data_IF_770873070128
#
_entry.id   IF_770873070128
#
_cell.length_a   1.000
_cell.length_b   1.000
_cell.length_c   1.000
_cell.angle_alpha   90.00
_cell.angle_beta   90.00
_cell.angle_gamma   90.00
#
_symmetry.space_group_name_H-M   'P 1'
#
loop_
_entity.id
_entity.type
_entity.pdbx_description
1 polymer ?
#
# COMPACT_ATOMS: atom_id res chain seq x y z
N UNK A 1 4.26 -10.20 -9.69
CA UNK A 1 4.31 -8.85 -10.06
C UNK A 1 5.40 -8.71 -9.94
N UNK A 2 6.12 -8.18 -10.97
CA UNK A 2 7.21 -7.08 -11.26
C UNK A 2 7.25 -5.42 -10.86
N UNK A 3 8.13 -5.23 -10.46
CA UNK A 3 7.69 -3.39 -10.66
C UNK A 3 9.15 -3.07 -11.70
N UNK A 4 9.40 -2.09 -12.39
CA UNK A 4 10.02 -1.61 -13.00
C UNK A 4 11.54 -0.90 -12.35
N UNK A 5 12.34 -1.07 -13.26
CA UNK A 5 13.79 -1.10 -12.63
C UNK A 5 13.65 0.31 -12.38
N UNK A 6 13.36 1.40 -12.66
CA UNK A 6 13.46 2.36 -12.38
C UNK A 6 11.98 3.07 -12.05
N UNK A 7 12.10 3.21 -10.29
CA UNK A 7 10.59 3.90 -9.97
C UNK A 7 10.63 5.14 -9.92
N UNK A 8 9.22 5.74 -9.45
CA UNK A 8 9.03 7.00 -9.35
C UNK A 8 8.01 7.64 -8.60
N UNK A 9 7.60 8.84 -7.51
CA UNK A 9 6.90 9.30 -7.05
C UNK A 9 5.41 8.67 -7.46
N UNK A 10 5.35 8.79 -8.45
CA UNK A 10 3.89 8.05 -9.12
C UNK A 10 3.46 6.58 -9.32
N UNK A 11 4.82 6.14 -8.79
CA UNK A 11 4.28 4.37 -8.81
C UNK A 11 3.22 4.19 -7.62
N UNK A 12 2.34 3.54 -7.46
CA UNK A 12 1.72 2.94 -6.52
C UNK A 12 1.23 1.85 -6.48
N UNK A 13 0.71 1.01 -5.37
CA UNK A 13 -0.15 -0.14 -5.63
C UNK A 13 -1.70 0.42 -5.20
N UNK A 14 -2.47 0.15 -6.18
CA UNK A 14 -3.73 -0.15 -6.21
C UNK A 14 -4.97 -0.86 -5.78
N UNK A 15 -5.48 -0.63 -4.64
CA UNK A 15 -6.17 -2.09 -3.82
C UNK A 15 -8.20 -1.71 -4.85
N UNK A 16 -8.61 -2.94 -5.07
CA UNK A 16 -10.25 -2.20 -5.47
C UNK A 16 -10.91 -2.99 -5.02
N UNK A 17 -11.70 -2.76 -4.15
CA UNK A 17 -12.49 -4.44 -3.31
C UNK A 17 -13.68 -4.08 -4.18
N UNK A 18 -14.26 -5.11 -4.66
CA UNK A 18 -15.60 -5.51 -5.16
C UNK A 18 -16.29 -6.64 -4.31
N UNK A 19 -17.16 -6.61 -4.04
CA UNK A 19 -18.32 -7.80 -3.62
C UNK A 19 -18.82 -8.21 -4.94
N UNK A 20 -18.44 -9.75 -4.79
CA UNK A 20 -18.94 -10.51 -6.00
C UNK A 20 -20.21 -12.27 -5.60
N UNK A 21 -21.45 -11.31 -6.01
CA UNK A 21 -22.29 -12.40 -6.00
C UNK A 21 -22.64 -13.61 -6.44
N UNK A 22 -22.95 -14.21 -5.56
CA UNK A 22 -22.70 -15.58 -6.39
C UNK A 22 -23.97 -16.10 -6.60
N UNK A 23 -25.25 -15.40 -6.10
CA UNK A 23 -26.52 -15.83 -6.73
C UNK A 23 -26.78 -15.74 -7.66
N UNK A 24 -27.18 -16.62 -8.37
CA UNK A 24 -28.06 -16.36 -9.60
C UNK A 24 -29.50 -16.65 -9.90
N UNK A 25 -29.58 -14.72 -9.86
CA UNK A 25 -31.21 -14.68 -10.04
C UNK A 25 -31.75 -15.05 -11.77
N UNK A 26 -33.02 -16.13 -11.52
CA UNK A 26 -33.42 -16.28 -12.59
C UNK A 26 -34.01 -15.63 -13.99
N UNK A 27 -33.03 -14.43 -13.90
CA UNK A 27 -33.29 -13.71 -15.50
C UNK A 27 -31.59 -13.00 -15.18
N UNK A 28 -30.97 -13.40 -14.44
CA UNK A 28 -29.75 -12.21 -14.98
C UNK A 28 -28.52 -13.66 -15.48
N UNK A 29 -27.54 -13.26 -16.48
CA UNK A 29 -26.28 -14.67 -16.92
C UNK A 29 -25.45 -13.42 -16.17
N UNK A 30 -24.71 -13.67 -14.90
CA UNK A 30 -23.20 -13.69 -14.96
C UNK A 30 -23.57 -13.37 -13.43
N UNK A 31 -22.24 -13.21 -12.61
CA UNK A 31 -21.80 -12.81 -11.15
C UNK A 31 -22.19 -11.63 -11.05
N UNK A 32 -23.03 -10.79 -10.06
CA UNK A 32 -23.18 -8.86 -10.09
C UNK A 32 -21.58 -8.55 -9.03
N UNK A 33 -21.25 -8.09 -9.50
CA UNK A 33 -20.18 -7.14 -8.99
C UNK A 33 -20.08 -5.85 -8.36
N UNK A 34 -20.22 -5.62 -7.08
CA UNK A 34 -20.48 -4.39 -6.49
C UNK A 34 -19.24 -3.62 -5.72
N UNK A 35 -18.70 -2.35 -6.83
CA UNK A 35 -17.63 -1.55 -6.06
C UNK A 35 -17.99 -1.57 -4.23
N UNK A 36 -16.97 -2.00 -3.34
CA UNK A 36 -17.02 -1.61 -1.88
C UNK A 36 -16.23 -0.53 -1.38
N UNK A 37 -14.78 -0.10 -2.62
CA UNK A 37 -14.04 0.69 -2.45
C UNK A 37 -12.34 0.31 -2.46
N UNK A 38 -11.12 1.66 -2.54
CA UNK A 38 -10.19 1.36 -2.76
C UNK A 38 -9.12 1.89 -1.26
N UNK A 39 -8.09 0.97 -1.37
CA UNK A 39 -6.86 1.68 -0.80
C UNK A 39 -5.74 1.52 -1.81
N UNK A 40 -5.32 2.29 -1.64
CA UNK A 40 -3.61 2.31 -2.08
C UNK A 40 -2.15 2.87 -1.07
N UNK A 41 -0.53 2.28 -2.26
CA UNK A 41 0.45 2.33 -1.22
C UNK A 41 1.32 2.75 -2.35
N UNK A 42 2.19 4.15 -1.83
CA UNK A 42 3.40 4.30 -2.60
C UNK A 42 3.85 3.92 -3.02
N UNK A 43 4.51 3.32 -3.32
CA UNK A 43 5.99 2.10 -4.18
C UNK A 43 7.36 2.98 -3.43
N UNK A 44 7.18 4.31 -3.55
CA UNK A 44 8.64 5.15 -2.91
C UNK A 44 7.93 5.97 -1.40
N UNK A 45 8.81 6.11 -0.62
CA UNK A 45 8.80 6.82 0.29
C UNK A 45 10.08 7.10 0.70
N UNK A 46 10.33 8.80 -0.01
CA UNK A 46 11.28 9.54 0.25
C UNK A 46 12.36 8.82 -0.47
N UNK A 47 12.34 8.50 -1.44
CA UNK A 47 13.22 7.81 -2.61
C UNK A 47 13.50 6.43 -2.10
N UNK A 48 13.01 6.05 -0.89
CA UNK A 48 13.11 4.51 -0.76
C UNK A 48 11.83 3.38 -0.70
N UNK A 49 11.97 2.20 -1.05
CA UNK A 49 11.09 1.37 -1.22
C UNK A 49 10.14 1.37 0.04
N UNK A 50 8.97 1.37 -0.18
CA UNK A 50 8.47 0.70 1.02
C UNK A 50 8.28 -0.56 1.25
N UNK A 51 8.46 -1.36 2.62
CA UNK A 51 8.17 -2.49 2.86
C UNK A 51 7.70 -2.46 4.17
N UNK A 52 7.37 -3.76 5.14
CA UNK A 52 6.85 -3.70 6.33
C UNK A 52 5.58 -4.18 6.08
N UNK A 53 4.17 -4.38 7.38
CA UNK A 53 3.18 -4.00 7.67
C UNK A 53 2.43 -2.75 7.61
N UNK A 54 1.07 -2.96 6.83
CA UNK A 54 0.66 -1.61 6.80
C UNK A 54 -0.13 -2.57 7.19
N UNK A 55 -1.77 -1.23 7.95
CA UNK A 55 -2.93 -0.91 8.21
C UNK A 55 -3.68 0.25 7.42
N UNK A 56 -3.97 -0.16 5.98
CA UNK A 56 -4.24 0.99 5.29
C UNK A 56 -6.09 1.28 5.61
N UNK A 57 -6.56 2.46 5.71
CA UNK A 57 -7.81 2.34 5.38
C UNK A 57 -8.55 2.73 3.82
N UNK A 58 -9.81 2.52 3.61
CA UNK A 58 -10.44 2.54 2.43
C UNK A 58 -11.34 3.59 1.96
N UNK A 59 -11.29 4.42 0.65
CA UNK A 59 -12.00 5.22 0.50
C UNK A 59 -13.07 4.48 0.03
N UNK A 60 -14.32 4.82 0.06
CA UNK A 60 -15.80 4.62 -0.89
C UNK A 60 -15.88 5.71 -1.99
N UNK A 61 -16.43 5.23 -2.77
CA UNK A 61 -16.87 5.34 -3.90
C UNK A 61 -15.87 5.99 -5.03
N UNK A 62 -14.63 6.53 -4.38
CA UNK A 62 -13.62 7.46 -5.18
C UNK A 62 -12.29 7.47 -4.76
N UNK A 63 -11.74 7.27 -5.39
CA UNK A 63 -10.02 8.10 -5.04
C UNK A 63 -10.04 9.52 -4.79
N UNK A 64 -9.56 10.26 -3.81
CA UNK A 64 -8.97 11.11 -3.64
C UNK A 64 -7.64 12.29 -5.14
N UNK A 65 -7.97 13.11 -4.80
CA UNK A 65 -7.08 14.20 -5.95
C UNK A 65 -5.83 13.57 -5.86
N UNK A 66 -5.13 13.49 -6.58
CA UNK A 66 -3.48 13.35 -6.50
C UNK A 66 -3.46 11.55 -5.31
N UNK A 67 -4.07 11.00 -5.37
CA UNK A 67 -3.85 9.97 -3.82
C UNK A 67 -2.51 9.34 -4.63
N UNK A 68 -1.73 9.27 -5.63
CA UNK A 68 -0.95 8.31 -5.76
C UNK A 68 0.79 9.04 -5.13
N UNK A 69 0.44 10.29 -5.01
CA UNK A 69 1.75 10.96 -4.44
C UNK A 69 1.58 11.07 -2.68
N UNK A 70 0.31 10.72 -2.19
CA UNK A 70 0.17 10.50 -1.06
C UNK A 70 -0.53 9.53 -0.44
N UNK A 71 0.17 8.90 1.13
CA UNK A 71 -0.36 7.85 1.44
C UNK A 71 -2.00 8.20 2.41
N UNK A 72 -2.75 6.97 1.81
CA UNK A 72 -4.19 7.42 2.59
C UNK A 72 -4.57 7.95 3.24
N UNK A 73 -3.35 7.82 4.50
CA UNK A 73 -3.27 8.55 6.11
C UNK A 73 -2.97 9.57 6.34
N UNK A 74 -2.63 10.29 4.78
CA UNK A 74 -1.74 11.68 4.81
C UNK A 74 -3.05 12.48 3.51
N UNK A 75 -4.14 11.75 3.41
CA UNK A 75 -5.07 12.69 2.41
C UNK A 75 -5.43 13.99 3.15
N UNK A 76 -5.09 15.37 2.46
CA UNK A 76 -5.82 16.27 3.07
C UNK A 76 -7.00 16.41 3.04
N UNK A 77 -7.77 16.99 3.79
CA UNK A 77 -8.97 17.23 3.20
C UNK A 77 -9.71 18.06 2.24
N UNK A 78 -10.67 17.50 1.15
CA UNK A 78 -11.36 18.52 0.14
C UNK A 78 -12.38 18.27 -0.43
N UNK A 79 -12.70 19.51 -1.63
CA UNK A 79 -14.00 19.74 -1.60
C UNK A 79 -13.83 18.77 -3.45
N UNK A 80 -15.14 17.84 -3.24
CA UNK A 80 -16.17 17.13 -2.53
C UNK A 80 -15.34 16.56 -1.41
N UNK A 81 -15.30 16.22 -0.24
CA UNK A 81 -14.81 15.17 0.69
C UNK A 81 -14.60 13.71 0.26
N UNK A 82 -13.50 13.13 0.81
CA UNK A 82 -13.63 11.99 0.54
C UNK A 82 -14.01 11.20 1.77
N UNK A 83 -14.77 10.11 1.16
CA UNK A 83 -15.74 9.26 2.44
C UNK A 83 -14.86 8.20 2.05
N UNK A 84 -14.73 7.89 3.26
CA UNK A 84 -14.06 6.87 4.12
C UNK A 84 -14.96 5.74 4.68
N UNK A 85 -14.12 4.15 4.64
CA UNK A 85 -15.27 3.16 5.79
C UNK A 85 -14.35 3.47 6.98
N UNK A 86 -15.23 2.99 8.19
CA UNK A 86 -15.22 3.05 9.32
C UNK A 86 -14.14 4.19 9.89
N UNK A 87 -15.22 5.66 9.37
CA UNK A 87 -14.37 6.72 9.31
C UNK A 87 -12.49 7.04 9.29
N UNK A 88 -12.41 6.71 7.96
CA UNK A 88 -10.79 6.68 8.24
C UNK A 88 -10.33 5.64 8.97
N UNK A 89 -10.16 4.82 9.57
CA UNK A 89 -9.44 4.19 10.35
C UNK A 89 -8.88 2.58 8.80
N UNK A 90 -7.68 2.38 9.46
CA UNK A 90 -6.98 1.17 9.07
C UNK A 90 -7.64 0.04 8.98
N UNK A 91 -8.10 -0.77 8.06
CA UNK A 91 -9.49 -1.59 7.92
C UNK A 91 -8.90 -2.82 7.01
N UNK A 92 -7.83 -2.56 6.18
CA UNK A 92 -6.95 -3.35 5.41
C UNK A 92 -5.14 -3.72 5.49
N UNK A 93 -5.47 -4.85 5.99
CA UNK A 93 -4.08 -5.23 6.90
C UNK A 93 -3.02 -5.91 5.27
N UNK A 94 -1.72 -5.44 5.32
CA UNK A 94 -0.83 -5.84 4.14
C UNK A 94 0.80 -6.07 4.26
N UNK A 95 0.85 -7.11 3.92
CA UNK A 95 2.62 -7.03 4.06
C UNK A 95 3.24 -6.86 2.73
N UNK A 96 4.12 -6.06 2.72
CA UNK A 96 5.21 -5.81 1.47
C UNK A 96 6.26 -6.01 1.68
N UNK A 97 6.76 -7.26 1.52
CA UNK A 97 8.37 -8.02 1.31
C UNK A 97 8.59 -7.37 -0.23
N UNK A 98 9.90 -6.79 -0.25
CA UNK A 98 10.45 -6.64 -1.47
C UNK A 98 11.83 -8.09 -1.58
N UNK A 99 12.12 -8.18 -3.13
CA UNK A 99 13.30 -9.42 -3.44
C UNK A 99 13.47 -8.28 -4.36
N UNK A 100 14.53 -7.75 -4.43
CA UNK A 100 14.96 -6.83 -5.73
C UNK A 100 16.68 -7.32 -5.91
N UNK A 101 17.06 -7.28 -6.65
CA UNK A 101 18.53 -7.11 -7.02
C UNK A 101 18.99 -5.74 -7.40
N UNK A 102 17.95 -4.86 -7.79
CA UNK A 102 18.32 -3.42 -8.15
C UNK A 102 18.12 -2.33 -6.31
N UNK A 103 17.22 -3.16 -5.59
CA UNK A 103 17.15 -2.18 -4.62
C UNK A 103 17.22 -2.48 -3.12
N UNK A 104 18.73 -3.16 -3.04
CA UNK A 104 19.02 -3.96 -1.67
C UNK A 104 18.63 -3.61 -0.26
N UNK A 105 17.88 -4.12 0.03
CA UNK A 105 17.70 -4.35 1.60
C UNK A 105 18.48 -5.01 2.00
N UNK A 106 19.88 -4.68 2.34
CA UNK A 106 21.11 -5.52 3.34
C UNK A 106 20.98 -4.56 4.40
N UNK A 107 20.52 -4.95 5.28
CA UNK A 107 20.96 -4.30 7.02
C UNK A 107 22.57 -4.66 7.39
N UNK A 108 22.95 -3.79 6.97
CA UNK A 108 24.70 -4.13 7.80
C UNK A 108 24.46 -3.85 8.86
N UNK A 109 23.86 -4.72 9.85
CA UNK A 109 24.51 -4.51 11.02
C UNK A 109 25.53 -5.00 11.50
N UNK A 110 26.57 -4.42 11.20
CA UNK A 110 28.18 -4.37 11.32
C UNK A 110 28.02 -4.53 12.69
N UNK A 111 28.24 -5.73 13.46
CA UNK A 111 28.46 -6.34 15.07
C UNK A 111 29.95 -5.89 15.12
N UNK A 112 30.45 -5.28 14.74
CA UNK A 112 31.97 -4.89 14.96
C UNK A 112 32.37 -5.23 16.45
N UNK A 113 32.62 -6.83 17.25
CA UNK A 113 33.33 -6.83 18.37
C UNK A 113 34.41 -6.36 18.02
N UNK A 114 34.91 -4.91 18.68
CA UNK A 114 36.14 -4.44 19.23
C UNK A 114 36.54 -5.74 20.26
N UNK A 115 37.51 -6.58 20.31
CA UNK A 115 37.92 -6.85 21.30
C UNK A 115 39.37 -6.28 21.95
N UNK A 116 39.43 -5.71 23.22
CA UNK A 116 39.96 -4.83 23.31
C UNK A 116 41.05 -5.79 24.15
N UNK A 117 42.23 -6.26 23.40
CA UNK A 117 43.22 -6.94 24.39
C UNK A 117 44.30 -5.86 25.24
N UNK A 118 44.31 -6.03 26.24
CA UNK A 118 45.10 -5.33 27.40
C UNK A 118 46.79 -5.61 27.14
N UNK A 119 47.08 -4.22 27.17
CA UNK A 119 48.67 -4.27 27.17
C UNK A 119 49.33 -4.86 28.75
N UNK A 120 50.11 -5.61 28.84
CA UNK A 120 51.67 -5.65 30.02
C UNK A 120 52.75 -5.62 29.68
#
# INVERSE_FOLDING_TARGET
MALPARLTERHHLLFTFYHISCQQKQNQTGASETLIGYSWLPILSTDRLQTGQYCLPIALDRLPVNYSLHSPERITPQVPPVKWMESHKGVFNLEIQAVSSVHTQVSLTHTHTHTHTHTM
#
